data_IF_976346954580
#
_entry.id   IF_976346954580
#
_cell.length_a   1.000
_cell.length_b   1.000
_cell.length_c   1.000
_cell.angle_alpha   90.00
_cell.angle_beta   90.00
_cell.angle_gamma   90.00
#
_symmetry.space_group_name_H-M   'P 1'
#
loop_
_entity.id
_entity.type
_entity.pdbx_description
1 polymer ?
#
# COMPACT_ATOMS: atom_id res chain seq x y z
N UNK A 1 -11.75 25.06 23.55
CA UNK A 1 -11.25 23.53 22.77
C UNK A 1 -12.38 22.96 21.44
N UNK A 2 -13.19 23.14 20.81
CA UNK A 2 -14.37 22.78 20.49
C UNK A 2 -14.28 21.37 19.70
N UNK A 3 -15.16 20.45 19.76
CA UNK A 3 -15.36 19.00 18.98
C UNK A 3 -15.10 19.63 17.26
N UNK A 4 -15.63 20.21 16.97
CA UNK A 4 -15.28 21.20 15.68
C UNK A 4 -13.83 21.42 15.46
N UNK A 5 -12.90 21.54 15.58
CA UNK A 5 -11.51 21.79 15.68
C UNK A 5 -10.87 20.60 15.43
N UNK A 6 -11.26 19.66 16.22
CA UNK A 6 -10.56 18.28 15.95
C UNK A 6 -10.66 17.17 14.49
N UNK A 7 -12.11 17.85 14.27
CA UNK A 7 -12.79 17.64 12.63
C UNK A 7 -11.59 18.06 11.65
N UNK A 8 -12.13 19.67 11.80
CA UNK A 8 -11.13 20.53 10.98
C UNK A 8 -9.59 19.98 11.10
N UNK A 9 -8.68 19.67 11.91
CA UNK A 9 -7.81 19.50 11.84
C UNK A 9 -7.03 18.03 11.46
N UNK A 10 -8.16 17.43 11.35
CA UNK A 10 -8.33 15.76 11.14
C UNK A 10 -8.76 16.05 9.07
N UNK A 11 -9.38 16.56 8.73
CA UNK A 11 -9.63 17.23 7.56
C UNK A 11 -8.49 18.01 6.84
N UNK A 12 -8.01 18.73 7.71
CA UNK A 12 -6.42 19.05 7.02
C UNK A 12 -5.23 18.24 6.66
N UNK A 13 -5.06 17.26 7.69
CA UNK A 13 -4.10 16.07 7.97
C UNK A 13 -3.92 15.09 6.51
N UNK A 14 -5.61 14.71 6.46
CA UNK A 14 -6.02 13.56 5.40
C UNK A 14 -5.63 14.28 4.13
N UNK A 15 -5.98 15.77 3.84
CA UNK A 15 -5.43 16.45 2.45
C UNK A 15 -4.28 16.49 2.21
N UNK A 16 -3.37 16.63 3.31
CA UNK A 16 -1.99 16.60 3.07
C UNK A 16 -1.42 15.11 2.64
N UNK A 17 -2.18 14.09 3.06
CA UNK A 17 -2.00 13.00 3.02
C UNK A 17 -2.38 12.41 1.51
N UNK A 18 -3.03 12.48 1.53
CA UNK A 18 -4.49 12.83 0.14
C UNK A 18 -3.24 13.11 -1.00
N UNK A 19 -2.78 14.24 -0.85
CA UNK A 19 -2.03 14.88 -2.07
C UNK A 19 -0.40 14.73 -2.18
N UNK A 20 0.37 14.10 -1.25
CA UNK A 20 1.68 13.06 -1.50
C UNK A 20 1.36 12.12 -1.84
N UNK A 21 0.34 11.11 -1.70
CA UNK A 21 -0.20 9.50 -1.45
C UNK A 21 -0.41 10.11 -3.70
N UNK A 22 -1.38 10.70 -3.77
CA UNK A 22 -1.64 11.20 -5.57
C UNK A 22 -0.62 11.14 -5.80
N UNK A 23 0.34 12.42 -6.08
CA UNK A 23 1.29 12.61 -6.74
C UNK A 23 2.50 11.71 -6.83
N UNK A 24 2.67 10.57 -5.82
CA UNK A 24 3.70 9.54 -5.60
C UNK A 24 3.05 8.74 -6.92
N UNK A 25 1.57 8.35 -6.79
CA UNK A 25 0.98 7.06 -7.90
C UNK A 25 0.81 7.96 -9.23
N UNK A 26 1.01 8.75 -9.35
CA UNK A 26 0.86 9.95 -10.74
C UNK A 26 2.57 9.51 -11.35
N UNK A 27 3.42 9.75 -10.52
CA UNK A 27 4.55 9.55 -10.84
C UNK A 27 5.13 7.79 -11.40
N UNK A 28 4.93 7.14 -10.46
CA UNK A 28 4.23 5.59 -11.21
C UNK A 28 4.13 5.54 -12.40
N UNK A 29 2.66 5.87 -12.34
CA UNK A 29 1.65 5.94 -13.57
C UNK A 29 2.17 6.33 -15.09
N UNK A 30 3.22 7.62 -14.41
CA UNK A 30 3.50 8.69 -15.66
C UNK A 30 4.67 7.40 -16.46
N UNK A 31 5.88 7.48 -14.89
CA UNK A 31 6.82 6.46 -15.14
C UNK A 31 6.49 5.40 -16.26
N UNK A 32 5.97 4.44 -16.14
CA UNK A 32 5.19 3.02 -16.67
C UNK A 32 4.38 3.67 -18.15
N UNK A 33 3.69 4.76 -17.96
CA UNK A 33 2.83 5.02 -19.69
C UNK A 33 3.52 5.62 -20.38
N UNK A 34 4.58 6.11 -19.98
CA UNK A 34 5.17 7.19 -20.76
C UNK A 34 6.50 6.70 -21.48
N UNK A 35 7.11 5.73 -20.80
CA UNK A 35 8.22 4.90 -21.49
C UNK A 35 8.35 3.64 -21.90
N UNK A 36 8.83 3.21 -22.52
CA UNK A 36 9.55 1.93 -23.23
C UNK A 36 10.03 1.17 -22.09
N UNK A 37 8.92 -0.14 -22.19
CA UNK A 37 9.41 -1.25 -21.24
C UNK A 37 11.09 -1.22 -21.93
N UNK A 38 11.45 -1.16 -20.88
CA UNK A 38 13.01 -1.76 -20.96
C UNK A 38 13.69 -2.12 -19.53
N UNK A 39 15.01 -1.73 -19.39
CA UNK A 39 15.91 -1.63 -18.04
C UNK A 39 15.71 -0.28 -16.91
N UNK A 40 15.91 0.76 -17.82
CA UNK A 40 15.90 2.04 -17.53
C UNK A 40 14.88 2.59 -16.74
N UNK A 41 13.67 2.11 -17.26
CA UNK A 41 12.44 1.80 -16.42
C UNK A 41 11.98 0.73 -15.26
N UNK A 42 12.82 -0.38 -15.27
CA UNK A 42 13.11 -1.03 -13.74
C UNK A 42 13.25 -0.43 -13.08
N UNK A 43 15.02 0.16 -13.14
CA UNK A 43 15.41 1.07 -12.58
C UNK A 43 14.87 2.38 -11.67
N UNK A 44 14.12 3.11 -12.46
CA UNK A 44 13.55 3.98 -12.21
C UNK A 44 12.38 3.75 -11.59
N UNK A 45 11.86 2.81 -11.36
CA UNK A 45 10.21 2.09 -10.76
C UNK A 45 11.20 1.76 -9.35
N UNK A 46 12.05 0.99 -9.17
CA UNK A 46 12.87 0.50 -8.20
C UNK A 46 13.32 1.84 -7.32
N UNK A 47 14.08 2.75 -7.74
CA UNK A 47 13.90 3.87 -7.22
C UNK A 47 13.40 4.95 -6.75
N UNK A 48 11.58 4.83 -7.50
CA UNK A 48 10.57 5.04 -7.00
C UNK A 48 9.76 4.72 -5.54
N UNK A 49 9.93 3.24 -5.66
CA UNK A 49 9.40 2.38 -4.66
C UNK A 49 10.29 2.43 -3.24
N UNK A 50 11.55 3.15 -3.41
CA UNK A 50 12.70 3.02 -2.39
C UNK A 50 12.29 4.40 -1.33
N UNK A 51 12.40 5.58 -2.44
CA UNK A 51 11.56 6.31 -1.98
C UNK A 51 10.11 6.98 -1.36
N UNK A 52 9.27 6.07 -1.86
CA UNK A 52 8.03 5.49 -1.02
C UNK A 52 8.08 5.04 0.18
N UNK A 53 9.02 4.75 0.31
CA UNK A 53 9.50 3.90 1.88
C UNK A 53 8.56 2.46 1.53
N UNK A 54 8.86 2.11 0.71
CA UNK A 54 8.52 0.33 0.73
C UNK A 54 9.61 -0.33 0.97
N UNK A 55 11.19 0.47 1.22
CA UNK A 55 12.12 -0.91 1.92
C UNK A 55 12.60 -1.16 0.33
N UNK A 56 14.12 -1.34 0.49
CA UNK A 56 14.62 -1.99 -0.44
C UNK A 56 14.39 -2.94 -1.27
N UNK A 57 14.82 -3.75 -0.51
CA UNK A 57 14.35 -5.60 -0.64
C UNK A 57 12.42 -6.06 -1.09
N UNK A 58 11.84 -4.76 -0.61
CA UNK A 58 10.16 -4.89 -1.19
C UNK A 58 10.49 -4.66 -2.60
N UNK A 59 11.03 -3.80 -3.11
CA UNK A 59 11.04 -2.64 -4.12
C UNK A 59 11.98 -3.78 -4.95
N UNK A 60 12.99 -4.19 -4.95
CA UNK A 60 13.34 -5.15 -5.62
C UNK A 60 12.76 -6.23 -6.34
N UNK A 61 12.37 -6.81 -5.00
CA UNK A 61 11.16 -7.96 -5.39
C UNK A 61 10.33 -7.63 -6.18
N UNK A 62 9.25 -6.37 -5.89
CA UNK A 62 8.26 -5.87 -6.73
C UNK A 62 8.63 -5.67 -8.49
N UNK A 63 9.67 -5.51 -8.72
CA UNK A 63 10.26 -5.06 -9.64
C UNK A 63 10.73 -6.22 -10.78
N UNK A 64 10.99 -7.16 -9.92
CA UNK A 64 11.40 -8.48 -10.60
C UNK A 64 10.22 -9.40 -10.84
N UNK A 65 9.93 -9.52 -9.92
CA UNK A 65 8.21 -10.10 -10.26
C UNK A 65 7.56 -9.12 -11.49
N UNK A 66 7.72 -8.33 -11.62
CA UNK A 66 7.03 -7.33 -12.58
C UNK A 66 7.67 -7.63 -14.24
N UNK A 67 9.23 -7.87 -13.75
CA UNK A 67 10.03 -7.98 -14.88
C UNK A 67 9.35 -9.52 -15.66
N UNK A 68 9.39 -11.12 -13.83
CA UNK A 68 8.61 -11.96 -15.10
C UNK A 68 7.77 -11.86 -15.85
N UNK A 69 6.80 -10.87 -15.05
CA UNK A 69 5.30 -10.92 -15.84
C UNK A 69 5.13 -10.34 -17.50
N UNK A 70 5.64 -9.67 -17.01
CA UNK A 70 6.18 -8.35 -18.67
C UNK A 70 6.65 -9.84 -19.66
N UNK A 71 7.95 -10.55 -19.15
CA UNK A 71 8.23 -11.30 -20.26
C UNK A 71 7.27 -12.95 -20.36
N UNK A 72 6.87 -13.39 -19.13
CA UNK A 72 5.90 -14.43 -19.37
C UNK A 72 4.83 -14.26 -20.36
N UNK A 73 3.80 -13.22 -19.88
CA UNK A 73 2.75 -12.99 -20.52
C UNK A 73 2.51 -11.96 -21.73
N UNK A 74 4.00 -11.52 -21.84
CA UNK A 74 4.55 -10.67 -23.66
C UNK A 74 3.58 -9.44 -23.76
N UNK A 75 3.89 -9.05 -22.11
CA UNK A 75 3.18 -7.47 -22.04
C UNK A 75 4.04 -6.25 -22.83
N UNK A 76 3.37 -5.58 -23.51
CA UNK A 76 4.16 -4.67 -24.65
C UNK A 76 4.09 -2.89 -24.75
N UNK A 77 2.43 -2.89 -23.28
CA UNK A 77 2.53 -1.90 -22.71
C UNK A 77 2.68 -0.98 -21.50
N UNK A 78 3.04 0.24 -21.41
CA UNK A 78 2.99 0.65 -19.83
C UNK A 78 1.62 0.21 -18.97
N UNK A 79 0.97 0.96 -19.69
CA UNK A 79 -0.82 0.48 -18.77
C UNK A 79 -0.65 -0.87 -18.64
N UNK A 80 -0.09 -1.69 -19.46
CA UNK A 80 -0.22 -3.25 -18.79
C UNK A 80 0.50 -3.60 -17.89
N UNK A 81 1.73 -2.98 -18.11
CA UNK A 81 2.85 -3.26 -17.07
C UNK A 81 2.38 -2.59 -15.78
N UNK A 82 1.22 -1.40 -15.46
CA UNK A 82 0.62 -0.63 -14.31
C UNK A 82 0.13 -1.74 -13.75
N UNK A 83 -1.31 -2.49 -14.89
CA UNK A 83 -1.97 -3.48 -14.44
C UNK A 83 -1.46 -4.80 -13.71
N UNK A 84 -0.45 -5.44 -14.15
CA UNK A 84 0.53 -6.52 -13.63
C UNK A 84 1.09 -6.08 -12.29
N UNK A 85 2.01 -5.21 -12.05
CA UNK A 85 2.41 -4.01 -10.60
C UNK A 85 1.51 -4.16 -9.37
N UNK A 86 -0.27 -3.83 -10.19
CA UNK A 86 -0.98 -3.57 -9.17
C UNK A 86 -1.57 -5.03 -8.56
N UNK A 87 -1.83 -5.99 -9.39
CA UNK A 87 -1.84 -7.54 -9.11
C UNK A 87 -0.48 -8.02 -8.20
N UNK A 88 0.57 -7.80 -8.52
CA UNK A 88 1.85 -8.33 -7.67
C UNK A 88 1.54 -7.56 -6.51
N UNK A 89 1.12 -6.02 -6.19
CA UNK A 89 1.01 -5.94 -4.81
C UNK A 89 -0.02 -6.46 -4.41
N UNK A 90 -1.22 -6.21 -4.75
CA UNK A 90 -2.47 -6.92 -4.50
C UNK A 90 -1.88 -8.33 -3.65
N UNK A 91 -1.23 -9.28 -4.47
CA UNK A 91 -1.04 -10.77 -4.12
C UNK A 91 0.10 -10.29 -2.58
N UNK A 92 0.69 -9.89 -2.35
CA UNK A 92 1.83 -9.26 -1.62
C UNK A 92 1.14 -8.88 0.03
N UNK A 93 -0.01 -8.61 -0.35
CA UNK A 93 -0.81 -7.31 0.56
C UNK A 93 -1.61 -7.92 0.81
N UNK A 94 -2.17 -9.00 0.29
CA UNK A 94 -3.24 -10.06 0.66
C UNK A 94 -2.90 -10.54 1.83
N UNK A 95 -3.92 -10.96 2.70
CA UNK A 95 -3.77 -11.43 4.11
C UNK A 95 -3.32 -13.17 3.74
N UNK A 96 -2.37 -13.61 4.64
CA UNK A 96 -2.09 -14.83 3.79
C UNK A 96 -2.96 -16.20 4.88
N UNK A 97 -3.38 -15.20 6.43
CA UNK A 97 -3.86 -16.26 6.95
C UNK A 97 -4.73 -15.47 7.86
N UNK A 98 -6.07 -16.02 8.11
CA UNK A 98 -6.94 -15.96 8.92
C UNK A 98 -6.83 -15.79 10.25
N UNK A 99 -7.78 -15.00 10.78
CA UNK A 99 -7.36 -14.79 13.00
C UNK A 99 -7.87 -15.85 13.02
N UNK A 100 -6.25 -16.57 13.59
CA UNK A 100 -6.94 -17.33 14.32
C UNK A 100 -7.60 -16.87 16.20
N UNK A 101 -8.94 -17.19 16.05
CA UNK A 101 -9.89 -17.04 17.13
C UNK A 101 -10.02 -18.39 18.32
N UNK A 102 -9.40 -19.58 17.83
CA UNK A 102 -9.38 -21.07 18.50
C UNK A 102 -9.30 -20.54 20.34
N UNK A 103 -8.44 -20.13 20.88
CA UNK A 103 -7.69 -19.98 22.06
C UNK A 103 -9.22 -19.52 22.59
N UNK A 104 -9.26 -20.03 24.12
CA UNK A 104 -10.34 -19.96 25.01
C UNK A 104 -9.76 -19.27 26.21
N UNK A 105 -9.56 -18.37 26.75
CA UNK A 105 -10.24 -16.95 25.89
C UNK A 105 -9.25 -16.83 24.89
N UNK A 106 -9.96 -15.90 23.36
CA UNK A 106 -8.86 -15.57 22.63
C UNK A 106 -8.67 -14.23 22.24
N UNK A 107 -7.25 -13.73 22.99
CA UNK A 107 -6.98 -12.68 23.16
C UNK A 107 -5.93 -11.81 21.95
N UNK A 108 -6.39 -10.47 21.75
CA UNK A 108 -6.17 -9.81 20.75
C UNK A 108 -5.13 -8.50 21.66
N UNK A 109 -4.05 -8.54 21.24
CA UNK A 109 -3.28 -7.45 22.02
C UNK A 109 -3.11 -6.15 21.04
N UNK A 110 -3.54 -4.81 20.69
CA UNK A 110 -3.39 -3.52 19.69
C UNK A 110 -2.45 -2.90 20.89
N UNK A 111 -1.31 -2.63 19.85
CA UNK A 111 -0.33 -2.02 20.47
C UNK A 111 -0.48 -0.61 19.92
N UNK A 112 0.97 0.35 20.33
CA UNK A 112 0.99 1.66 19.73
C UNK A 112 0.94 3.16 20.28
N UNK A 113 1.61 3.93 19.46
CA UNK A 113 1.92 5.49 20.40
C UNK A 113 0.43 5.83 20.85
N UNK A 114 0.62 7.29 20.99
CA UNK A 114 -0.85 7.63 21.90
C UNK A 114 -1.03 8.60 20.09
N UNK A 115 -2.76 8.43 20.09
CA UNK A 115 -3.27 8.99 18.78
C UNK A 115 -3.33 8.19 17.41
N UNK A 116 -2.61 6.86 17.90
CA UNK A 116 -3.04 6.10 16.33
C UNK A 116 -3.88 5.45 15.81
N UNK A 117 -4.30 5.44 16.71
CA UNK A 117 -5.85 4.96 16.69
C UNK A 117 -6.51 3.67 16.96
N UNK A 118 -5.92 3.67 18.39
CA UNK A 118 -5.95 1.70 18.74
C UNK A 118 -7.33 1.81 19.52
N UNK A 119 -8.01 2.79 20.05
CA UNK A 119 -9.43 2.50 20.73
C UNK A 119 -10.36 2.48 19.50
N UNK A 120 -9.60 3.15 18.24
CA UNK A 120 -10.57 3.39 17.12
C UNK A 120 -11.00 1.77 16.90
N UNK A 121 -9.62 1.00 16.16
CA UNK A 121 -9.40 -0.02 15.99
C UNK A 121 -10.02 -1.26 16.59
N UNK A 122 -10.14 -0.81 18.21
CA UNK A 122 -10.66 -2.09 19.21
C UNK A 122 -12.55 -1.99 19.22
N UNK A 123 -12.57 -0.65 19.32
CA UNK A 123 -14.10 -0.54 18.87
C UNK A 123 -14.38 -1.30 17.90
N UNK A 124 -13.76 -1.09 16.54
CA UNK A 124 -14.17 -1.46 15.28
C UNK A 124 -13.84 -3.25 15.53
N UNK A 125 -13.29 -3.75 16.27
CA UNK A 125 -12.50 -5.41 16.49
C UNK A 125 -14.16 -6.14 16.91
N UNK A 126 -14.30 -5.09 17.69
CA UNK A 126 -15.19 -5.60 18.84
C UNK A 126 -16.79 -5.75 18.47
N UNK A 127 -17.09 -4.63 17.18
CA UNK A 127 -18.56 -4.80 16.52
C UNK A 127 -18.57 -6.16 15.29
N UNK A 128 -16.90 -6.25 14.69
CA UNK A 128 -16.71 -7.07 13.67
C UNK A 128 -17.18 -8.45 14.36
N UNK A 129 -15.72 -8.72 15.74
CA UNK A 129 -16.40 -10.04 16.22
C UNK A 129 -17.29 -10.34 17.07
N UNK A 130 -18.69 -9.65 16.93
CA UNK A 130 -19.28 -9.49 17.99
C UNK A 130 -21.07 -10.14 17.27
N UNK A 131 -21.04 -9.64 15.95
CA UNK A 131 -21.68 -9.59 14.75
C UNK A 131 -21.95 -11.30 14.04
#
# INVERSE_FOLDING_TARGET
MGFFDIFKKKKKMSDGLEKTRTDFFQNIVNTLTSSVIDDDLYNDLEEQLILADVGPSCAVRLVDELRDEVEINGLHTGQEALDALRDIIRREVSPKTDLDLSGKPAVILVVGVNGVGKTTTKEFCYAVLSA
#
